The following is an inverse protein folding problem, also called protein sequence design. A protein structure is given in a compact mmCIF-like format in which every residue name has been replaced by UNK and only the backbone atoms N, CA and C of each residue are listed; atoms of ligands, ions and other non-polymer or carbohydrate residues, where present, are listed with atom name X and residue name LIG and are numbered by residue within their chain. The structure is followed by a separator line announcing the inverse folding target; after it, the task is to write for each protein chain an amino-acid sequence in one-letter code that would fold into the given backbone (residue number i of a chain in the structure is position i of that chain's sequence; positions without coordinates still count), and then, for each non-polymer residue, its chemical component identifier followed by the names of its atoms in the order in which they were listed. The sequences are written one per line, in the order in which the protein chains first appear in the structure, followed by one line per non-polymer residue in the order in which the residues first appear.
data_IF_859587258145
#
_entry.id   IF_859587258145
#
_cell.length_a   1.000
_cell.length_b   1.000
_cell.length_c   1.000
_cell.angle_alpha   90.00
_cell.angle_beta   90.00
_cell.angle_gamma   90.00
#
_symmetry.space_group_name_H-M   'P 1'
#
loop_
_entity.id
_entity.type
_entity.pdbx_description
1 polymer ?
#
# COMPACT_ATOMS: atom_id res chain seq x y z
N UNK A 1 -29.00 35.40 -42.50
CA UNK A 1 -27.33 34.92 -43.25
C UNK A 1 -26.32 35.99 -42.72
N UNK A 2 -24.83 35.07 -42.65
CA UNK A 2 -23.98 35.61 -42.19
C UNK A 2 -23.46 35.49 -41.07
N UNK A 3 -22.56 34.95 -40.80
CA UNK A 3 -21.47 35.06 -39.61
C UNK A 3 -20.25 35.54 -40.32
N UNK A 4 -19.29 36.39 -39.82
CA UNK A 4 -18.46 35.79 -38.44
C UNK A 4 -18.19 36.70 -37.21
N UNK A 5 -18.00 36.29 -35.68
CA UNK A 5 -17.15 35.41 -35.30
C UNK A 5 -15.72 35.58 -35.17
N UNK A 6 -15.16 35.94 -33.89
CA UNK A 6 -13.79 35.49 -33.66
C UNK A 6 -13.39 35.69 -31.76
N UNK A 7 -12.88 34.65 -31.53
CA UNK A 7 -12.48 34.65 -30.07
C UNK A 7 -12.51 35.64 -28.88
N UNK A 8 -12.69 34.69 -27.57
CA UNK A 8 -12.02 34.74 -26.79
C UNK A 8 -11.93 33.06 -25.72
N UNK A 9 -11.34 32.31 -26.03
CA UNK A 9 -10.97 30.90 -25.13
C UNK A 9 -9.80 31.99 -24.37
N UNK A 10 -10.88 31.72 -23.05
CA UNK A 10 -9.68 31.21 -21.60
C UNK A 10 -10.38 30.39 -20.97
N UNK A 11 -9.67 29.25 -21.12
CA UNK A 11 -9.51 27.73 -20.38
C UNK A 11 -9.00 27.83 -19.15
N UNK A 12 -9.60 27.81 -18.25
CA UNK A 12 -9.24 28.12 -16.08
C UNK A 12 -8.16 26.52 -16.46
N UNK A 13 -7.37 26.58 -16.49
CA UNK A 13 -5.99 25.03 -16.79
C UNK A 13 -5.07 25.35 -15.58
N UNK A 14 -4.95 25.12 -14.53
CA UNK A 14 -3.78 24.92 -13.35
C UNK A 14 -4.58 24.69 -12.73
N UNK A 15 -4.75 23.02 -12.20
CA UNK A 15 -4.10 22.01 -11.53
C UNK A 15 -3.74 22.41 -10.03
N UNK A 16 -4.46 22.26 -9.44
CA UNK A 16 -4.24 22.06 -7.87
C UNK A 16 -3.45 20.72 -7.87
N UNK A 17 -2.00 21.25 -7.86
CA UNK A 17 -1.11 19.94 -7.05
C UNK A 17 -1.21 20.02 -5.84
N UNK A 18 -2.41 19.08 -5.13
CA UNK A 18 -2.65 19.11 -3.78
C UNK A 18 -1.60 17.94 -3.83
N UNK A 19 -0.81 18.34 -3.12
CA UNK A 19 0.33 17.11 -2.84
C UNK A 19 -0.16 15.91 -2.08
N UNK A 20 -1.58 15.22 -2.15
CA UNK A 20 -1.64 14.08 -1.24
C UNK A 20 -0.66 12.89 -1.54
N UNK A 21 -0.40 13.12 -0.23
CA UNK A 21 0.59 11.65 0.21
C UNK A 21 -0.91 10.96 0.46
N UNK A 22 -0.81 10.08 -0.86
CA UNK A 22 -1.45 9.07 -0.59
C UNK A 22 -1.16 7.71 0.64
N UNK A 23 -2.20 7.41 1.09
CA UNK A 23 -1.78 6.17 2.14
C UNK A 23 -1.70 4.89 1.61
N UNK A 24 -1.05 4.37 2.39
CA UNK A 24 -0.59 3.19 1.73
C UNK A 24 -1.68 2.08 1.80
N UNK A 25 -2.30 1.82 0.67
CA UNK A 25 -3.31 0.47 0.86
C UNK A 25 -2.74 -0.64 1.41
N UNK A 26 -4.10 -1.36 1.98
CA UNK A 26 -3.85 -2.40 3.16
C UNK A 26 -5.19 -2.87 2.97
N UNK A 27 -5.16 -4.94 3.29
CA UNK A 27 -6.20 -5.02 3.97
C UNK A 27 -6.25 -5.25 5.24
N UNK A 28 -7.49 -5.40 5.54
CA UNK A 28 -8.14 -5.22 7.08
C UNK A 28 -8.63 -7.20 6.90
N UNK A 29 -7.88 -7.92 7.25
CA UNK A 29 -9.11 -9.18 7.24
C UNK A 29 -9.67 -9.49 9.09
N UNK A 30 -9.55 -8.24 9.78
CA UNK A 30 -10.25 -8.71 11.19
C UNK A 30 -9.40 -9.01 12.14
N UNK A 31 -10.38 -9.56 12.97
CA UNK A 31 -9.77 -10.53 14.42
C UNK A 31 -9.79 -9.51 15.23
N UNK A 32 -9.32 -10.14 16.37
CA UNK A 32 -8.97 -9.04 17.68
C UNK A 32 -7.53 -9.72 18.29
N UNK A 33 -7.32 -9.17 19.42
CA UNK A 33 -5.75 -9.09 19.72
C UNK A 33 -4.49 -8.45 19.24
N UNK A 34 -3.26 -8.72 19.28
CA UNK A 34 -2.05 -8.21 18.99
C UNK A 34 -2.11 -8.26 17.55
N UNK A 35 -1.64 -7.07 16.71
CA UNK A 35 -2.00 -6.35 15.76
C UNK A 35 -0.54 -7.75 14.96
N UNK A 36 -0.83 -8.48 13.77
CA UNK A 36 -0.26 -8.98 13.07
C UNK A 36 -0.24 -8.58 11.22
N UNK A 37 0.75 -8.31 10.74
CA UNK A 37 1.18 -7.46 9.34
C UNK A 37 1.92 -8.90 8.68
N UNK A 38 0.83 -8.84 7.56
CA UNK A 38 1.67 -9.51 6.70
C UNK A 38 2.09 -9.37 5.40
N UNK A 39 2.93 -9.74 4.69
CA UNK A 39 3.77 -8.90 3.69
C UNK A 39 3.86 -10.49 2.58
N UNK A 40 3.01 -10.31 1.53
CA UNK A 40 3.00 -11.17 0.50
C UNK A 40 4.14 -11.33 -0.39
N UNK A 41 3.98 -12.30 -1.09
CA UNK A 41 5.25 -12.57 -1.99
C UNK A 41 4.91 -11.97 -3.34
N UNK A 42 6.04 -12.27 -4.45
CA UNK A 42 5.91 -11.50 -6.12
C UNK A 42 5.14 -12.22 -6.48
N UNK A 43 4.06 -11.57 -7.23
CA UNK A 43 3.22 -11.94 -7.84
C UNK A 43 1.97 -12.85 -7.09
N UNK A 44 1.67 -12.49 -6.15
CA UNK A 44 0.66 -13.38 -4.86
C UNK A 44 0.01 -11.69 -4.60
N UNK A 45 -0.73 -11.41 -4.68
CA UNK A 45 -1.25 -10.21 -3.68
C UNK A 45 -2.00 -10.68 -2.57
N UNK A 46 -2.48 -9.95 -1.34
CA UNK A 46 -2.57 -10.57 0.08
C UNK A 46 -3.77 -11.19 -0.45
N UNK A 47 -4.64 -11.26 -1.30
CA UNK A 47 -5.77 -12.14 -1.51
C UNK A 47 -5.80 -13.24 -1.64
N UNK A 48 -4.81 -13.42 -2.18
CA UNK A 48 -4.53 -15.44 -2.26
C UNK A 48 -3.94 -15.95 -1.09
N UNK A 49 -3.82 -15.17 -0.05
CA UNK A 49 -3.42 -15.68 0.91
C UNK A 49 -5.02 -15.61 2.24
N UNK A 50 -6.16 -15.43 1.70
CA UNK A 50 -7.35 -15.23 2.52
C UNK A 50 -7.68 -16.51 3.22
N UNK A 51 -7.75 -17.63 2.90
CA UNK A 51 -7.82 -18.79 3.77
C UNK A 51 -6.98 -19.11 4.32
N UNK A 52 -5.40 -18.90 4.60
CA UNK A 52 -4.61 -18.80 5.62
C UNK A 52 -4.86 -17.89 6.53
N UNK A 53 -4.90 -16.51 6.10
CA UNK A 53 -4.92 -15.52 6.69
C UNK A 53 -6.27 -15.62 8.06
N UNK A 54 -7.50 -15.86 7.15
CA UNK A 54 -8.34 -15.69 7.99
C UNK A 54 -8.45 -17.19 9.32
N UNK A 55 -7.74 -17.91 8.80
CA UNK A 55 -7.08 -18.70 10.21
C UNK A 55 -6.48 -18.59 11.67
N UNK A 56 -6.06 -17.19 11.86
CA UNK A 56 -5.24 -16.10 12.48
C UNK A 56 -5.77 -15.44 12.82
N UNK A 57 -6.98 -14.83 12.34
CA UNK A 57 -7.76 -13.83 12.85
C UNK A 57 -8.55 -14.39 14.08
N UNK A 58 -8.76 -15.52 14.69
CA UNK A 58 -10.00 -15.94 16.51
C UNK A 58 -8.23 -15.55 17.26
N UNK A 59 -6.87 -15.02 17.40
CA UNK A 59 -6.03 -14.81 17.69
C UNK A 59 -5.00 -13.66 17.97
N UNK A 60 -5.28 -12.96 16.41
CA UNK A 60 -4.69 -11.73 16.57
C UNK A 60 -5.60 -10.61 15.54
N UNK A 61 -5.39 -9.38 15.45
CA UNK A 61 -5.65 -8.48 14.31
C UNK A 61 -5.21 -8.82 13.26
N UNK A 62 -5.49 -8.56 12.17
CA UNK A 62 -4.56 -9.42 11.13
C UNK A 62 -4.89 -8.58 9.96
N UNK A 63 -3.62 -7.79 9.11
CA UNK A 63 -3.44 -6.83 8.73
C UNK A 63 -2.48 -7.17 7.25
N UNK A 64 -2.70 -6.98 5.94
CA UNK A 64 -1.67 -7.07 5.26
C UNK A 64 -1.33 -6.00 4.34
N UNK A 65 -0.34 -5.39 3.75
CA UNK A 65 -0.43 -4.38 2.80
C UNK A 65 0.05 -5.25 1.75
N UNK A 66 -1.10 -4.01 0.56
CA UNK A 66 -0.93 -4.00 -0.61
C UNK A 66 0.49 -3.38 -1.18
N UNK A 67 1.89 -4.20 -1.65
CA UNK A 67 2.99 -4.02 -2.05
C UNK A 67 3.04 -2.88 -3.03
N UNK A 68 3.84 -1.54 -3.03
CA UNK A 68 3.58 -0.42 -4.04
C UNK A 68 3.27 -1.28 -5.57
N UNK A 69 3.50 -2.28 -6.02
CA UNK A 69 3.43 -2.34 -7.47
C UNK A 69 1.65 -3.17 -7.83
N UNK A 70 0.48 -2.79 -6.81
CA UNK A 70 -0.76 -2.75 -6.25
C UNK A 70 -1.40 -1.17 -6.47
N UNK A 71 -0.71 -0.76 -6.04
CA UNK A 71 -0.88 1.00 -5.82
C UNK A 71 -1.63 1.32 -7.00
N UNK A 72 -2.63 2.64 -7.19
CA UNK A 72 -3.13 2.55 -8.40
C UNK A 72 -2.34 3.96 -9.12
N UNK A 73 -1.00 4.49 -8.21
CA UNK A 73 -0.41 5.56 -8.88
C UNK A 73 1.01 4.78 -8.78
N UNK A 74 1.26 3.85 -8.42
CA UNK A 74 2.57 3.69 -8.43
C UNK A 74 3.75 3.72 -9.53
N UNK A 75 4.50 3.94 -9.73
CA UNK A 75 5.76 3.78 -10.91
C UNK A 75 6.36 2.56 -10.72
N UNK A 76 6.69 1.99 -11.40
CA UNK A 76 7.24 0.25 -11.30
C UNK A 76 9.18 0.60 -11.32
N UNK A 77 9.34 1.99 -12.05
CA UNK A 77 10.87 1.94 -11.80
C UNK A 77 11.35 2.19 -10.78
N UNK A 78 10.35 3.00 -9.77
CA UNK A 78 11.04 3.25 -8.51
C UNK A 78 11.42 1.95 -7.80
N UNK A 79 10.71 0.93 -7.58
CA UNK A 79 10.94 -0.70 -7.22
C UNK A 79 12.13 -1.02 -7.56
N UNK A 80 13.25 -0.44 -7.49
CA UNK A 80 14.61 -1.16 -7.33
C UNK A 80 15.78 -2.19 -6.43
N UNK A 81 15.55 -1.96 -5.77
CA UNK A 81 15.30 -2.49 -4.50
C UNK A 81 14.16 -3.09 -3.30
N UNK A 82 14.47 -4.26 -2.99
CA UNK A 82 13.17 -4.39 -2.40
C UNK A 82 13.36 -3.93 -0.52
N UNK A 83 14.65 -2.58 -0.64
CA UNK A 83 14.60 -2.10 0.55
C UNK A 83 12.91 -1.27 0.93
N UNK A 84 12.94 -0.84 -0.55
CA UNK A 84 11.92 -0.12 -0.67
C UNK A 84 10.07 -0.14 -0.24
N UNK A 85 9.92 -1.70 -0.28
CA UNK A 85 9.16 -2.50 0.17
C UNK A 85 9.06 -2.82 2.14
N UNK A 86 10.41 -2.06 2.53
CA UNK A 86 10.34 -2.44 3.97
C UNK A 86 10.26 -1.08 4.44
N UNK A 87 10.64 -0.26 3.70
CA UNK A 87 10.21 1.20 3.96
C UNK A 87 8.64 1.93 3.61
N UNK A 88 8.38 1.37 2.79
CA UNK A 88 6.86 1.44 2.93
C UNK A 88 5.79 1.01 3.71
N UNK A 89 6.12 -0.59 3.83
CA UNK A 89 6.23 -0.99 5.22
C UNK A 89 5.98 -0.49 6.70
N UNK A 90 7.45 0.13 6.94
CA UNK A 90 7.55 1.23 8.19
C UNK A 90 6.33 2.50 8.01
N UNK A 91 6.26 3.07 7.06
CA UNK A 91 5.79 4.11 6.20
C UNK A 91 4.46 3.74 6.46
N UNK A 92 3.66 3.17 6.62
CA UNK A 92 2.13 2.29 6.58
C UNK A 92 2.15 2.01 8.31
N UNK A 93 2.97 1.08 9.08
CA UNK A 93 2.80 1.37 10.26
C UNK A 93 2.95 2.82 10.92
N UNK A 94 3.70 3.64 11.03
CA UNK A 94 3.90 4.89 11.28
C UNK A 94 2.35 5.54 10.66
N UNK A 95 1.98 5.92 9.32
CA UNK A 95 0.64 6.38 9.19
C UNK A 95 -0.57 5.56 9.75
N UNK A 96 -0.50 4.64 10.52
CA UNK A 96 -1.61 4.28 11.18
C UNK A 96 -1.29 4.05 12.91
N UNK A 97 0.24 4.21 13.27
CA UNK A 97 0.32 4.70 14.72
C UNK A 97 0.14 3.43 15.20
N UNK A 98 0.83 2.23 14.14
CA UNK A 98 1.18 0.57 14.87
C UNK A 98 2.41 0.62 15.45
N UNK A 99 2.18 0.11 16.45
CA UNK A 99 3.05 -0.40 17.81
C UNK A 99 3.29 -1.90 18.00
N UNK A 100 4.49 -2.32 18.36
CA UNK A 100 4.91 -4.12 18.49
C UNK A 100 4.19 -5.05 17.51
N UNK A 101 4.11 -4.73 16.23
CA UNK A 101 3.80 -5.14 15.34
C UNK A 101 4.29 -6.97 14.61
N UNK A 102 3.42 -7.42 14.95
CA UNK A 102 4.51 -9.22 14.83
C UNK A 102 4.23 -8.93 13.27
N UNK A 103 5.72 -8.93 13.05
CA UNK A 103 5.35 -8.99 11.38
C UNK A 103 5.76 -10.72 10.74
N UNK A 104 4.67 -11.13 9.79
CA UNK A 104 5.19 -12.42 9.22
C UNK A 104 5.53 -12.09 7.80
N UNK A 105 5.65 -13.01 6.81
CA UNK A 105 6.31 -12.67 5.54
C UNK A 105 6.60 -13.78 4.58
N UNK A 106 5.63 -14.27 3.36
CA UNK A 106 6.27 -15.31 2.67
C UNK A 106 7.23 -15.08 1.11
N UNK A 107 8.38 -15.63 0.76
CA UNK A 107 9.31 -15.31 0.18
C UNK A 107 10.10 -13.53 0.09
N UNK A 108 9.85 -13.05 -1.12
CA UNK A 108 9.94 -11.61 -1.16
C UNK A 108 9.20 -10.64 -0.12
N UNK A 109 8.16 -11.59 0.31
CA UNK A 109 7.75 -10.21 1.70
C UNK A 109 8.40 -10.84 3.27
N UNK A 110 8.93 -11.54 3.33
CA UNK A 110 9.76 -12.51 4.51
C UNK A 110 10.76 -11.75 4.42
N UNK A 111 11.66 -10.94 3.03
CA UNK A 111 12.85 -10.77 3.55
C UNK A 111 12.58 -8.95 3.76
N UNK A 112 11.13 -8.51 3.15
CA UNK A 112 10.58 -7.22 3.41
C UNK A 112 10.71 -6.69 4.98
N UNK A 113 9.89 -7.61 5.44
CA UNK A 113 9.67 -8.24 6.80
C UNK A 113 10.95 -8.02 7.27
N UNK A 114 11.83 -8.74 7.35
CA UNK A 114 13.26 -8.79 7.82
C UNK A 114 14.21 -7.50 7.93
N UNK A 115 13.95 -7.07 6.81
CA UNK A 115 14.82 -6.10 6.53
C UNK A 115 14.04 -4.33 7.30
N UNK A 116 12.56 -4.63 7.45
CA UNK A 116 11.52 -3.79 8.43
C UNK A 116 11.99 -3.89 10.05
N UNK A 117 12.92 -4.91 10.55
CA UNK A 117 12.88 -5.33 11.85
C UNK A 117 14.44 -4.91 12.43
N UNK A 118 14.83 -4.60 11.70
CA UNK A 118 16.04 -3.87 12.68
C UNK A 118 16.63 -2.50 12.45
#
# INVERSE_FOLDING_TARGET
MSKPDNNSHITNHESRITNHVSRIPFIDFGGEGPLLHFAHANAYPPHCYRQFLELLTPHFHVVALEQRPLWPDSDPAELTDWQLLSEDMIRLFDEQGWREVIGVGHSMGAVATMKAAV
#
